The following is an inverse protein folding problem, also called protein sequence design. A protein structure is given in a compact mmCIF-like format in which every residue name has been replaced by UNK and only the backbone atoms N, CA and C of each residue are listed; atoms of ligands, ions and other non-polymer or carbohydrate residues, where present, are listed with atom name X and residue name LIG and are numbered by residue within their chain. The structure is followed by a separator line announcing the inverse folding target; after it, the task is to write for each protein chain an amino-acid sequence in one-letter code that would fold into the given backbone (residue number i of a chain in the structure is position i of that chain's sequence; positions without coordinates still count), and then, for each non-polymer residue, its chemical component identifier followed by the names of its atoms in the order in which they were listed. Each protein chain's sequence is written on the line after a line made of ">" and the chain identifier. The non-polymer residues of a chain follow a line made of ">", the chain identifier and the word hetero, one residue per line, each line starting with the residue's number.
data_IF_914761186390
#
_entry.id   IF_914761186390
#
_cell.length_a   1.000
_cell.length_b   1.000
_cell.length_c   1.000
_cell.angle_alpha   90.00
_cell.angle_beta   90.00
_cell.angle_gamma   90.00
#
_symmetry.space_group_name_H-M   'P 1'
#
loop_
_entity.id
_entity.type
_entity.pdbx_description
1 polymer ?
#
# COMPACT_ATOMS: atom_id res chain seq x y z
N UNK A 1 -25.92 25.31 -6.56
CA UNK A 1 -26.60 25.46 -5.58
C UNK A 1 -26.79 27.02 -5.32
N UNK A 2 -28.08 27.11 -5.66
CA UNK A 2 -28.44 28.58 -5.86
C UNK A 2 -28.70 29.22 -4.57
N UNK A 3 -27.98 30.41 -4.15
CA UNK A 3 -28.09 31.10 -3.12
C UNK A 3 -29.57 31.18 -2.66
N UNK A 4 -30.44 30.92 -3.57
CA UNK A 4 -32.03 31.49 -3.06
C UNK A 4 -32.61 30.26 -3.11
N UNK A 5 -32.22 28.76 -2.97
CA UNK A 5 -32.72 27.61 -2.54
C UNK A 5 -32.40 27.11 -1.38
N UNK A 6 -31.05 27.63 -0.85
CA UNK A 6 -30.81 27.58 0.41
C UNK A 6 -31.57 27.83 1.43
N UNK A 7 -32.35 29.15 0.97
CA UNK A 7 -33.39 29.56 2.45
C UNK A 7 -34.47 28.33 2.82
N UNK A 8 -34.46 27.80 1.36
CA UNK A 8 -36.24 27.13 1.59
C UNK A 8 -36.06 25.25 2.00
N UNK A 9 -34.35 25.13 2.25
CA UNK A 9 -33.91 24.24 3.04
C UNK A 9 -34.32 23.67 4.33
N UNK A 10 -34.37 22.39 4.78
CA UNK A 10 -34.16 22.26 6.14
C UNK A 10 -32.94 21.99 6.77
N UNK A 11 -32.53 22.25 7.91
CA UNK A 11 -31.16 22.19 8.36
C UNK A 11 -30.46 20.34 8.27
N UNK A 12 -31.32 19.50 8.25
CA UNK A 12 -30.97 18.33 7.40
C UNK A 12 -30.45 18.06 5.94
N UNK A 13 -31.33 18.73 5.07
CA UNK A 13 -31.04 19.60 3.72
C UNK A 13 -29.71 19.77 3.27
N UNK A 14 -29.65 21.07 4.04
CA UNK A 14 -28.41 21.89 4.12
C UNK A 14 -27.15 20.71 4.75
N UNK A 15 -26.95 20.43 5.72
CA UNK A 15 -25.93 19.47 6.36
C UNK A 15 -26.15 18.34 5.04
N UNK A 16 -26.80 17.46 4.76
CA UNK A 16 -26.62 16.75 3.38
C UNK A 16 -25.78 17.55 1.98
N UNK A 17 -26.48 18.56 1.74
CA UNK A 17 -25.91 19.09 0.55
C UNK A 17 -24.31 19.69 1.16
N UNK A 18 -24.01 20.05 1.98
CA UNK A 18 -22.80 20.24 2.04
C UNK A 18 -21.91 18.84 2.64
N UNK A 19 -22.03 17.55 2.71
CA UNK A 19 -21.59 16.95 3.11
C UNK A 19 -21.49 16.06 1.80
N UNK A 20 -22.42 16.21 0.59
CA UNK A 20 -22.64 15.82 -0.68
C UNK A 20 -21.21 16.41 -1.41
N UNK A 21 -21.11 17.80 -1.53
CA UNK A 21 -20.01 19.20 -2.08
C UNK A 21 -19.27 18.73 -1.53
N UNK A 22 -18.45 18.30 -0.54
CA UNK A 22 -17.56 17.71 0.46
C UNK A 22 -16.42 16.95 -0.39
N UNK A 23 -17.96 15.70 -0.30
CA UNK A 23 -17.12 14.30 -0.82
C UNK A 23 -17.19 14.32 -2.28
N UNK A 24 -17.76 15.35 -2.87
CA UNK A 24 -17.54 15.39 -4.58
C UNK A 24 -16.26 15.93 -4.82
N UNK A 25 -15.82 17.24 -3.67
CA UNK A 25 -14.43 17.63 -3.83
C UNK A 25 -13.63 17.15 -3.42
N UNK A 26 -13.59 15.41 -2.45
CA UNK A 26 -13.03 14.58 -2.48
C UNK A 26 -12.47 14.04 -3.50
N UNK A 27 -13.79 13.30 -3.92
CA UNK A 27 -13.09 12.58 -4.98
C UNK A 27 -13.05 13.32 -6.13
N UNK A 28 -13.02 14.70 -6.56
CA UNK A 28 -12.18 15.40 -7.71
C UNK A 28 -10.46 15.62 -7.26
N UNK A 29 -10.32 15.26 -6.10
CA UNK A 29 -8.77 15.74 -5.82
C UNK A 29 -8.31 14.56 -5.83
N UNK A 30 -8.95 13.33 -5.28
CA UNK A 30 -8.29 12.18 -5.66
C UNK A 30 -8.24 11.57 -7.19
N UNK A 31 -9.52 12.35 -7.88
CA UNK A 31 -9.15 11.93 -9.67
C UNK A 31 -7.77 12.27 -10.33
N UNK A 32 -8.02 13.66 -9.93
CA UNK A 32 -6.61 14.70 -10.02
C UNK A 32 -5.60 14.05 -9.45
N UNK A 33 -5.18 13.95 -8.04
CA UNK A 33 -3.68 12.63 -7.76
C UNK A 33 -3.93 11.67 -8.74
N UNK A 34 -4.72 10.76 -8.83
CA UNK A 34 -4.35 9.60 -9.86
C UNK A 34 -3.50 10.07 -10.79
N UNK A 35 -4.33 10.76 -11.61
CA UNK A 35 -4.01 11.46 -12.92
C UNK A 35 -2.22 12.02 -12.98
N UNK A 36 -2.26 12.84 -12.21
CA UNK A 36 -1.32 13.58 -12.15
C UNK A 36 -0.01 12.61 -11.49
N UNK A 37 0.12 11.59 -10.84
CA UNK A 37 0.88 10.41 -10.49
C UNK A 37 1.10 9.86 -11.75
N UNK A 38 0.25 9.56 -12.21
CA UNK A 38 0.16 8.83 -13.42
C UNK A 38 1.16 9.62 -14.64
N UNK A 39 0.81 10.24 -14.90
CA UNK A 39 1.24 11.22 -15.37
C UNK A 39 2.76 11.17 -14.91
N UNK A 40 3.55 11.80 -13.84
CA UNK A 40 4.62 11.50 -13.31
C UNK A 40 5.25 10.38 -13.10
N UNK A 41 4.76 9.91 -12.72
CA UNK A 41 5.54 8.18 -13.31
C UNK A 41 5.70 7.66 -15.10
N UNK A 42 4.87 8.04 -15.86
CA UNK A 42 5.42 8.21 -17.22
C UNK A 42 6.38 8.78 -17.38
N UNK A 43 6.90 10.00 -16.96
CA UNK A 43 7.50 11.04 -17.50
C UNK A 43 8.61 10.62 -16.60
N UNK A 44 8.94 9.87 -15.28
CA UNK A 44 9.65 9.30 -14.72
C UNK A 44 10.41 7.81 -15.41
N UNK A 45 9.53 7.33 -16.19
CA UNK A 45 10.06 6.16 -16.63
C UNK A 45 10.67 6.54 -18.22
N UNK A 46 10.62 7.33 -18.96
CA UNK A 46 11.03 8.05 -20.04
C UNK A 46 12.29 8.76 -19.77
N UNK A 47 12.39 9.21 -18.78
CA UNK A 47 13.81 9.88 -18.11
C UNK A 47 14.39 9.38 -17.47
N UNK A 48 14.21 8.12 -16.94
CA UNK A 48 15.12 7.20 -16.42
C UNK A 48 15.76 6.40 -17.43
N UNK A 49 15.04 5.41 -18.84
CA UNK A 49 15.70 5.38 -19.79
C UNK A 49 16.47 6.02 -20.27
N UNK A 50 16.21 7.23 -20.58
CA UNK A 50 17.03 8.15 -20.99
C UNK A 50 18.47 8.69 -20.05
N UNK A 51 18.06 8.80 -19.13
CA UNK A 51 19.54 9.15 -18.22
C UNK A 51 20.34 7.40 -17.17
N UNK A 52 19.48 6.81 -17.69
CA UNK A 52 19.85 5.31 -16.82
C UNK A 52 19.30 5.17 -15.03
N UNK A 53 18.22 6.35 -14.81
CA UNK A 53 18.30 6.20 -13.30
C UNK A 53 17.63 4.91 -12.89
N UNK A 54 17.69 4.16 -11.92
CA UNK A 54 17.19 3.24 -10.84
C UNK A 54 16.36 3.68 -10.20
N UNK A 55 16.19 4.64 -10.11
CA UNK A 55 14.94 5.11 -8.58
C UNK A 55 13.59 4.84 -8.38
N UNK A 56 13.33 3.91 -7.37
CA UNK A 56 12.34 3.66 -7.14
C UNK A 56 10.95 5.02 -6.79
N UNK A 57 10.00 4.58 -7.56
CA UNK A 57 8.90 5.55 -7.86
C UNK A 57 8.29 5.66 -6.55
N UNK A 58 7.53 6.46 -5.86
CA UNK A 58 7.42 6.99 -4.81
C UNK A 58 6.22 6.43 -4.81
N UNK A 59 5.22 5.28 -3.78
CA UNK A 59 3.79 4.93 -4.03
C UNK A 59 2.74 6.59 -4.09
N UNK A 60 1.64 6.11 -4.40
CA UNK A 60 0.62 7.22 -4.25
C UNK A 60 0.13 7.72 -3.26
N UNK A 61 0.29 7.38 -2.02
CA UNK A 61 -0.07 7.69 -0.56
C UNK A 61 1.16 8.83 -0.10
N UNK A 62 2.60 8.34 -0.76
CA UNK A 62 3.58 9.08 -0.24
C UNK A 62 3.64 10.26 -1.00
N UNK A 63 3.21 10.12 -2.57
CA UNK A 63 3.27 11.53 -2.86
C UNK A 63 1.90 12.50 -2.72
N UNK A 64 0.50 11.95 -2.69
CA UNK A 64 -0.10 12.57 -2.19
C UNK A 64 -0.82 12.07 -0.53
N UNK A 65 -0.25 12.82 0.49
CA UNK A 65 -0.53 12.72 1.95
C UNK A 65 -2.09 13.19 1.87
N UNK A 66 -2.68 12.54 2.87
CA UNK A 66 -4.14 12.69 3.44
C UNK A 66 -4.95 12.91 2.25
N UNK A 67 -4.99 12.44 1.08
CA UNK A 67 -5.69 12.30 -0.09
C UNK A 67 -6.46 10.83 0.02
N UNK A 68 -5.80 10.12 0.39
CA UNK A 68 -6.18 8.96 0.82
C UNK A 68 -5.91 7.71 2.32
N UNK A 69 -6.47 8.00 2.65
CA UNK A 69 -6.38 7.89 4.40
C UNK A 69 -6.95 6.13 4.41
N UNK A 70 -7.40 5.92 3.38
CA UNK A 70 -8.17 4.41 3.35
C UNK A 70 -6.37 3.44 3.13
N UNK A 71 -5.49 4.31 2.21
CA UNK A 71 -4.47 3.68 1.50
C UNK A 71 -2.90 3.62 2.54
N UNK A 72 -2.96 4.89 2.96
CA UNK A 72 -2.40 4.85 4.10
C UNK A 72 -2.40 4.04 5.36
N UNK A 73 -3.69 3.88 5.56
CA UNK A 73 -3.77 2.69 7.09
C UNK A 73 -3.80 1.12 6.51
N UNK A 74 -3.94 0.92 5.08
CA UNK A 74 -3.59 -0.13 4.75
C UNK A 74 -1.52 -0.25 4.41
N UNK A 75 -0.99 0.49 4.22
CA UNK A 75 0.39 0.69 3.84
C UNK A 75 1.16 0.43 5.38
N UNK A 76 0.60 0.90 6.49
CA UNK A 76 1.03 1.01 7.74
C UNK A 76 0.79 -0.27 8.43
N UNK A 77 -0.71 -1.48 8.07
CA UNK A 77 -0.53 -2.94 8.04
C UNK A 77 -0.29 -3.38 7.44
N UNK A 78 0.21 -3.56 6.18
CA UNK A 78 1.00 -4.20 5.72
C UNK A 78 3.12 -3.89 6.19
N UNK A 79 2.97 -3.14 6.48
CA UNK A 79 4.61 -2.31 7.16
C UNK A 79 4.85 -3.73 8.78
N UNK A 80 3.40 -3.35 9.45
CA UNK A 80 3.40 -3.96 10.38
C UNK A 80 3.64 -5.18 10.28
N UNK A 81 2.58 -6.12 9.39
CA UNK A 81 2.70 -7.44 9.40
C UNK A 81 4.43 -7.83 8.60
N UNK A 82 4.43 -7.23 7.68
CA UNK A 82 6.26 -7.27 7.84
C UNK A 82 7.22 -7.45 8.13
N UNK A 83 7.41 -6.25 9.55
CA UNK A 83 7.96 -6.59 10.76
C UNK A 83 7.74 -7.71 11.64
N UNK A 84 6.69 -8.58 11.90
CA UNK A 84 6.49 -9.65 12.58
C UNK A 84 7.00 -10.59 11.73
N UNK A 85 6.81 -10.77 10.28
CA UNK A 85 7.00 -11.77 9.79
C UNK A 85 9.08 -11.96 9.70
N UNK A 86 9.42 -11.04 9.89
CA UNK A 86 10.81 -10.62 10.38
C UNK A 86 11.41 -11.09 11.42
N UNK A 87 10.60 -10.73 12.52
CA UNK A 87 10.92 -11.23 14.47
C UNK A 87 10.40 -12.81 14.28
N UNK A 88 9.60 -13.16 13.20
CA UNK A 88 8.82 -14.61 13.18
C UNK A 88 10.67 -15.16 12.40
N UNK A 89 11.28 -14.63 11.47
CA UNK A 89 11.84 -15.86 10.98
C UNK A 89 13.11 -15.89 11.68
N UNK A 90 13.89 -14.25 12.13
CA UNK A 90 14.76 -14.36 12.94
C UNK A 90 14.60 -15.64 14.27
N UNK A 91 13.13 -15.56 14.97
CA UNK A 91 13.11 -16.68 15.95
C UNK A 91 13.18 -17.98 15.45
N UNK A 92 12.96 -18.88 14.18
CA UNK A 92 12.80 -19.66 13.28
C UNK A 92 14.27 -20.11 13.37
N UNK A 93 14.92 -19.06 12.38
CA UNK A 93 16.78 -19.07 12.45
C UNK A 93 17.45 -18.80 13.98
N UNK A 94 17.29 -18.59 14.71
CA UNK A 94 17.76 -18.70 16.37
C UNK A 94 17.42 -20.11 16.84
N UNK A 95 16.24 -21.23 16.65
CA UNK A 95 15.93 -21.84 16.93
C UNK A 95 16.44 -23.09 16.30
N UNK A 96 16.56 -22.72 15.03
CA UNK A 96 17.76 -24.07 13.76
C UNK A 96 18.85 -23.71 14.16
N UNK A 97 19.14 -22.74 14.91
CA UNK A 97 21.36 -22.73 15.39
C UNK A 97 21.55 -23.54 16.53
N UNK A 98 20.20 -23.47 17.50
CA UNK A 98 20.71 -24.32 18.38
C UNK A 98 20.46 -25.48 18.36
N UNK A 99 19.47 -26.04 17.61
CA UNK A 99 19.25 -27.19 17.31
C UNK A 99 20.36 -28.26 16.35
N UNK A 100 21.17 -27.17 15.48
CA UNK A 100 22.35 -27.84 14.46
C UNK A 100 23.37 -28.06 16.13
N UNK A 101 23.94 -27.02 16.73
CA UNK A 101 24.93 -27.03 17.97
C UNK A 101 24.64 -27.97 18.83
N UNK A 102 23.28 -28.50 18.93
CA UNK A 102 22.60 -29.98 19.56
C UNK A 102 23.13 -31.10 19.08
N UNK A 103 23.65 -31.36 17.70
CA UNK A 103 23.82 -32.26 16.99
C UNK A 103 22.86 -33.09 16.71
N UNK A 104 21.12 -32.83 16.97
CA UNK A 104 20.79 -33.71 16.30
C UNK A 104 20.38 -33.50 14.99
N UNK A 105 21.13 -35.12 14.51
CA UNK A 105 20.81 -35.10 12.69
C UNK A 105 19.69 -35.35 12.73
N UNK A 106 18.97 -35.34 11.37
CA UNK A 106 17.53 -35.30 10.93
C UNK A 106 17.59 -36.78 10.71
N UNK A 107 16.43 -37.44 11.89
CA UNK A 107 16.19 -38.73 11.83
C UNK A 107 15.04 -38.65 10.80
N UNK A 108 15.02 -39.15 10.10
CA UNK A 108 14.23 -39.16 9.13
C UNK A 108 13.34 -38.44 8.36
N UNK A 109 13.78 -37.90 7.56
CA UNK A 109 13.14 -37.26 5.91
C UNK A 109 14.07 -37.58 4.83
N UNK A 110 14.79 -38.31 4.80
CA UNK A 110 15.03 -39.28 3.17
C UNK A 110 14.13 -39.64 2.15
N UNK A 111 12.90 -39.44 2.25
CA UNK A 111 12.09 -39.90 0.95
C UNK A 111 10.81 -38.53 1.06
N UNK A 112 11.28 -37.42 0.21
CA UNK A 112 10.58 -37.18 -0.53
C UNK A 112 11.59 -35.96 -1.71
N UNK A 113 12.57 -35.83 -2.43
CA UNK A 113 12.53 -35.33 -3.12
C UNK A 113 11.84 -36.11 -4.43
N UNK A 114 10.84 -35.53 -4.63
CA UNK A 114 10.13 -35.70 -5.58
C UNK A 114 9.74 -34.86 -6.50
N UNK A 115 10.52 -34.46 -7.08
CA UNK A 115 9.90 -33.47 -8.67
C UNK A 115 8.72 -32.65 -8.12
N UNK A 116 9.26 -31.20 -8.48
CA UNK A 116 8.22 -30.40 -9.34
C UNK A 116 9.13 -29.07 -9.56
N UNK A 117 9.91 -28.77 -10.81
CA UNK A 117 10.34 -28.07 -11.35
C UNK A 117 9.34 -28.02 -12.25
N UNK A 118 8.10 -27.35 -12.67
CA UNK A 118 7.85 -27.05 -14.30
C UNK A 118 7.33 -25.76 -13.98
N UNK A 119 7.90 -25.28 -15.26
CA UNK A 119 7.17 -24.42 -16.30
C UNK A 119 6.33 -23.14 -15.52
#
# INVERSE_FOLDING_TARGET
>A
MDAVSFWDMTYAEIYTSIKAYQKRKETDLQTQAVISYHQANLLSHLIGIQFGSKQAQKELHEAFPGIFPKLEKQAEQQRIKQQKWQVMKARIDAYAAEKRKRGESRGNDARRTANTDNN
#
